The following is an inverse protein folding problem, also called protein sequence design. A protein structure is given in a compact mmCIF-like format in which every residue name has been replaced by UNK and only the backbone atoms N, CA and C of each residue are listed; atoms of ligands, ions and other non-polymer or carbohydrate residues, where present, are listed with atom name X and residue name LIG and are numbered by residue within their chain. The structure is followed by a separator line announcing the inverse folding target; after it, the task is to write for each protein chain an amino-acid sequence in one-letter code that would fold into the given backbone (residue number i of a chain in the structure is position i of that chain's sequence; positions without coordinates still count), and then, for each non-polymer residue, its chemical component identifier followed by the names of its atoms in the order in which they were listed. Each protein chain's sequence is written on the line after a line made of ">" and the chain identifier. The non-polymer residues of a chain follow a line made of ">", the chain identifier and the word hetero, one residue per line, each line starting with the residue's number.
data_IF_673709216647
#
_entry.id   IF_673709216647
#
_cell.length_a   1.000
_cell.length_b   1.000
_cell.length_c   1.000
_cell.angle_alpha   90.00
_cell.angle_beta   90.00
_cell.angle_gamma   90.00
#
_symmetry.space_group_name_H-M   'P 1'
#
loop_
_entity.id
_entity.type
_entity.pdbx_description
1 polymer ?
#
# COMPACT_ATOMS: atom_id res chain seq x y z
N UNK A 1 2.14 -3.79 -4.46
CA UNK A 1 1.57 -2.75 -5.26
C UNK A 1 1.17 -3.27 -6.78
N UNK A 2 2.45 -3.44 -7.18
CA UNK A 2 2.12 -4.16 -8.89
C UNK A 2 0.95 -5.06 -8.86
N UNK A 3 0.65 -5.78 -7.85
CA UNK A 3 -0.90 -6.62 -8.33
C UNK A 3 -2.20 -5.99 -8.05
N UNK A 4 -2.03 -4.75 -7.22
CA UNK A 4 -3.30 -4.09 -7.34
C UNK A 4 -3.68 -3.14 -8.87
N UNK A 5 -2.26 -2.28 -9.02
CA UNK A 5 -1.92 -1.67 -10.32
C UNK A 5 -2.60 -2.33 -11.70
N UNK A 6 -1.56 -3.61 -11.52
CA UNK A 6 -1.91 -4.56 -12.52
C UNK A 6 -3.50 -4.90 -12.52
N UNK A 7 -3.99 -5.29 -11.59
CA UNK A 7 -5.58 -5.58 -11.78
C UNK A 7 -6.51 -4.51 -11.79
N UNK A 8 -6.23 -3.03 -11.57
CA UNK A 8 -6.80 -2.01 -12.13
C UNK A 8 -6.64 -1.60 -13.60
N UNK A 9 -5.37 -1.56 -13.92
CA UNK A 9 -5.45 -1.74 -15.07
C UNK A 9 -6.26 -2.72 -16.42
N UNK A 10 -5.70 -4.12 -16.26
CA UNK A 10 -6.94 -5.08 -16.74
C UNK A 10 -8.58 -4.78 -16.62
N UNK A 11 -8.80 -3.82 -16.01
CA UNK A 11 -10.39 -3.63 -16.08
C UNK A 11 -10.53 -2.09 -16.33
N UNK A 12 -9.40 -2.06 -17.31
CA UNK A 12 -9.61 -0.80 -18.54
C UNK A 12 -9.45 0.95 -17.51
N UNK A 13 -9.19 0.60 -16.21
CA UNK A 13 -8.97 2.06 -15.61
C UNK A 13 -7.84 2.61 -15.85
N UNK A 14 -7.78 3.94 -15.84
CA UNK A 14 -6.07 4.70 -16.27
C UNK A 14 -5.89 5.30 -14.61
N UNK A 15 -4.76 4.66 -14.56
CA UNK A 15 -4.25 4.53 -13.11
C UNK A 15 -3.12 5.32 -12.83
N UNK A 16 -2.82 6.18 -11.88
CA UNK A 16 -1.54 6.49 -11.48
C UNK A 16 -1.47 6.08 -10.27
N UNK A 17 0.19 6.40 -10.10
CA UNK A 17 0.48 5.75 -8.81
C UNK A 17 1.51 6.59 -8.06
N UNK A 18 1.96 6.70 -6.84
CA UNK A 18 2.81 7.32 -6.58
C UNK A 18 3.14 6.66 -5.49
N UNK A 19 4.34 7.16 -4.98
CA UNK A 19 5.63 6.29 -3.85
C UNK A 19 5.69 6.87 -2.67
N UNK A 20 5.55 6.62 -1.10
CA UNK A 20 5.87 7.25 -0.09
C UNK A 20 7.28 7.41 -0.15
N UNK A 21 7.97 8.07 -0.68
CA UNK A 21 9.45 7.82 -0.35
C UNK A 21 10.42 8.19 -1.59
N UNK A 22 11.27 8.86 -1.03
CA UNK A 22 12.22 9.46 -2.56
C UNK A 22 12.93 8.05 -3.27
N UNK A 23 12.01 7.64 -3.71
CA UNK A 23 12.26 6.27 -4.44
C UNK A 23 12.58 6.38 -5.86
N UNK A 24 13.01 5.85 -6.80
CA UNK A 24 12.91 5.71 -8.44
C UNK A 24 12.58 4.33 -8.80
N UNK A 25 13.29 3.01 -8.14
CA UNK A 25 13.02 1.42 -8.96
C UNK A 25 11.36 1.44 -8.71
N UNK A 26 10.41 1.27 -7.76
CA UNK A 26 9.16 1.57 -7.54
C UNK A 26 8.53 2.12 -8.71
N UNK A 27 8.45 3.18 -8.68
CA UNK A 27 8.06 4.18 -9.61
C UNK A 27 8.71 3.82 -11.28
N UNK A 28 9.48 3.09 -11.46
CA UNK A 28 9.94 2.65 -12.57
C UNK A 28 9.17 1.49 -12.89
N UNK A 29 8.97 0.38 -12.41
CA UNK A 29 7.96 -0.65 -12.35
C UNK A 29 6.81 -0.20 -12.11
N UNK A 30 5.60 0.73 -11.57
CA UNK A 30 4.88 1.22 -11.95
C UNK A 30 4.79 1.65 -13.42
N UNK A 31 5.26 2.61 -13.71
CA UNK A 31 5.76 3.15 -15.34
C UNK A 31 5.98 2.27 -16.37
N UNK A 32 6.82 1.59 -16.23
CA UNK A 32 7.46 0.59 -17.26
C UNK A 32 6.71 -0.62 -17.45
N UNK A 33 6.45 -0.71 -16.63
CA UNK A 33 6.03 -2.41 -16.44
C UNK A 33 4.18 -3.06 -16.03
N UNK A 34 3.66 -1.86 -15.52
CA UNK A 34 2.27 -2.00 -14.89
C UNK A 34 1.62 -0.54 -16.42
N UNK A 35 2.30 0.49 -16.81
CA UNK A 35 1.73 1.58 -17.79
C UNK A 35 1.16 2.41 -16.59
N UNK A 36 1.25 2.44 -15.75
CA UNK A 36 1.03 3.76 -14.61
C UNK A 36 1.65 4.76 -15.01
N UNK A 37 0.24 5.94 -14.38
CA UNK A 37 1.58 7.30 -14.54
C UNK A 37 2.15 7.45 -13.11
N UNK A 38 3.40 7.60 -12.52
CA UNK A 38 4.04 7.38 -11.97
C UNK A 38 4.52 8.66 -11.14
N UNK A 39 5.04 8.99 -9.40
CA UNK A 39 6.20 9.87 -8.58
C UNK A 39 5.77 9.91 -7.62
N UNK A 40 6.52 10.47 -7.04
CA UNK A 40 6.80 10.50 -5.49
C UNK A 40 6.30 11.22 -4.80
N UNK A 41 5.59 11.07 -3.70
CA UNK A 41 5.27 12.10 -2.66
C UNK A 41 5.65 11.75 -1.22
N UNK A 42 6.62 12.94 -0.82
CA UNK A 42 7.45 12.47 0.72
C UNK A 42 6.84 13.51 1.37
N UNK A 43 6.12 13.29 2.78
CA UNK A 43 5.76 14.38 3.81
C UNK A 43 7.54 14.46 4.51
N UNK A 44 8.52 14.15 4.15
CA UNK A 44 9.54 14.40 4.25
C UNK A 44 10.27 16.13 4.10
N UNK A 45 10.12 15.92 2.86
CA UNK A 45 10.41 17.15 1.63
C UNK A 45 9.42 18.54 1.63
N UNK A 46 8.06 17.65 1.47
CA UNK A 46 7.20 18.36 1.01
C UNK A 46 6.26 18.73 2.38
N UNK A 47 5.58 19.79 2.69
CA UNK A 47 4.01 20.26 3.07
C UNK A 47 3.17 20.00 2.62
N UNK A 48 2.26 19.88 3.32
CA UNK A 48 0.79 19.71 2.95
C UNK A 48 -0.17 20.29 1.67
N UNK A 49 0.50 21.07 1.30
CA UNK A 49 -0.10 21.79 0.69
C UNK A 49 0.20 21.19 -1.07
N UNK A 50 1.97 21.09 -1.03
CA UNK A 50 2.65 20.32 -2.05
C UNK A 50 2.30 19.10 -2.04
N UNK A 51 2.16 18.91 -1.07
CA UNK A 51 1.78 17.04 -1.41
C UNK A 51 0.34 16.76 -1.69
N UNK A 52 -0.62 17.80 -1.81
CA UNK A 52 -1.88 17.47 -2.49
C UNK A 52 -2.07 18.22 -3.57
N UNK A 53 -1.02 18.84 -4.12
CA UNK A 53 -0.71 19.91 -5.27
C UNK A 53 0.02 18.60 -6.64
N UNK A 54 0.60 18.00 -5.64
CA UNK A 54 1.46 17.01 -6.27
C UNK A 54 0.89 16.11 -6.76
N UNK A 55 -0.15 15.30 -5.92
CA UNK A 55 -1.50 14.25 -6.16
C UNK A 55 -2.22 14.68 -7.01
N UNK A 56 -2.58 15.46 -6.83
CA UNK A 56 -4.00 16.21 -7.51
C UNK A 56 -3.02 16.73 -9.14
N UNK A 57 -1.83 16.82 -9.36
CA UNK A 57 -1.44 17.04 -10.63
C UNK A 57 -1.02 15.30 -11.09
N UNK A 58 -0.15 14.46 -10.58
CA UNK A 58 -0.21 13.42 -10.87
C UNK A 58 -1.62 12.31 -11.32
N UNK A 59 -2.60 12.74 -10.10
CA UNK A 59 -4.04 11.98 -10.35
C UNK A 59 -4.55 12.55 -11.71
N UNK A 60 -4.45 13.37 -12.34
CA UNK A 60 -4.90 14.73 -13.77
C UNK A 60 -5.06 13.19 -14.64
N UNK A 61 -6.38 13.06 -15.22
CA UNK A 61 -6.93 12.33 -16.50
C UNK A 61 -6.68 10.71 -15.88
N UNK A 62 -6.36 10.60 -14.51
CA UNK A 62 -6.66 9.46 -14.30
C UNK A 62 -8.21 8.73 -13.27
N UNK A 63 -8.40 7.68 -13.39
CA UNK A 63 -9.28 7.02 -12.81
C UNK A 63 -9.38 7.26 -11.51
N UNK A 64 -7.98 6.44 -11.06
CA UNK A 64 -7.66 6.17 -9.57
C UNK A 64 -6.66 6.38 -9.41
N UNK A 65 -5.49 6.70 -8.69
CA UNK A 65 -4.78 6.44 -8.00
C UNK A 65 -4.25 6.08 -6.39
N UNK A 66 -2.94 4.90 -6.62
CA UNK A 66 -2.14 4.44 -6.01
C UNK A 66 -1.41 4.32 -5.22
N UNK A 67 -1.59 5.58 -3.92
CA UNK A 67 -0.14 5.47 -3.26
C UNK A 67 0.35 4.03 -2.19
N UNK A 68 1.69 3.86 -2.86
CA UNK A 68 2.50 3.02 -2.00
C UNK A 68 3.03 3.72 -0.64
N UNK A 69 3.23 2.87 0.18
CA UNK A 69 3.44 3.13 1.30
C UNK A 69 4.79 2.64 1.88
N UNK A 70 5.68 2.92 2.49
CA UNK A 70 6.96 2.32 2.91
C UNK A 70 6.82 1.78 4.10
N UNK A 71 7.84 0.81 4.40
CA UNK A 71 7.63 0.11 6.12
C UNK A 71 6.40 -0.19 6.82
N UNK A 72 6.49 -0.20 7.92
CA UNK A 72 5.41 0.27 8.60
C UNK A 72 4.21 0.89 8.39
N UNK A 73 3.58 0.96 8.57
CA UNK A 73 2.31 2.15 8.11
C UNK A 73 2.76 3.43 8.96
N UNK A 74 2.84 3.21 10.41
CA UNK A 74 3.21 4.03 11.53
C UNK A 74 4.43 4.70 11.52
N UNK A 75 5.42 3.59 10.87
CA UNK A 75 7.21 3.82 10.83
C UNK A 75 7.76 5.33 9.97
N UNK A 76 8.15 6.03 10.92
CA UNK A 76 8.19 7.56 10.78
C UNK A 76 10.21 7.61 10.51
N UNK A 77 10.18 8.85 10.92
CA UNK A 77 11.79 9.40 11.34
C UNK A 77 12.07 8.76 12.66
N UNK A 78 13.46 7.89 12.70
CA UNK A 78 13.74 7.42 13.95
C UNK A 78 12.74 6.72 14.04
N UNK A 79 12.85 5.57 15.42
CA UNK A 79 12.25 4.53 16.13
C UNK A 79 10.35 4.80 16.62
N UNK A 80 10.25 6.21 16.68
CA UNK A 80 9.47 6.27 17.65
C UNK A 80 8.44 7.44 17.08
N UNK A 81 8.61 7.44 15.69
CA UNK A 81 7.88 8.94 15.47
C UNK A 81 7.25 8.72 14.20
N UNK A 82 6.01 9.24 14.10
CA UNK A 82 5.08 8.87 12.89
C UNK A 82 5.60 9.94 11.91
N UNK A 83 6.34 10.86 12.26
CA UNK A 83 6.55 12.25 11.04
C UNK A 83 7.76 11.09 10.34
N UNK A 84 7.16 11.75 8.45
CA UNK A 84 6.87 11.39 7.50
C UNK A 84 6.90 9.84 7.27
N UNK A 85 5.87 9.22 7.73
CA UNK A 85 5.27 7.63 7.67
C UNK A 85 4.02 7.86 6.93
N UNK A 86 3.83 6.60 6.49
CA UNK A 86 2.55 6.78 5.61
C UNK A 86 1.54 7.00 6.48
N UNK A 87 1.32 6.63 7.14
CA UNK A 87 0.44 7.52 8.28
C UNK A 87 -0.06 8.94 8.01
N UNK A 88 1.30 10.05 8.22
CA UNK A 88 1.49 11.42 8.36
C UNK A 88 0.59 11.30 6.30
N UNK A 89 1.17 10.97 5.83
CA UNK A 89 0.90 11.22 4.08
C UNK A 89 -0.13 11.02 4.20
N UNK A 90 -0.79 9.78 4.83
CA UNK A 90 -2.52 9.64 4.65
C UNK A 90 -3.56 10.87 4.65
N UNK A 91 -2.93 11.24 6.26
CA UNK A 91 -3.88 12.74 6.77
C UNK A 91 -3.50 13.50 5.97
N UNK A 92 -1.94 13.99 5.39
CA UNK A 92 -2.10 15.43 4.92
C UNK A 92 -3.01 15.37 3.57
N UNK A 93 -2.61 13.85 2.94
CA UNK A 93 -3.44 13.97 1.63
C UNK A 93 -5.41 13.15 1.87
N UNK A 94 -5.56 13.42 3.05
CA UNK A 94 -7.08 13.04 2.95
C UNK A 94 -7.24 11.36 2.63
N UNK A 95 -6.69 10.65 2.35
CA UNK A 95 -6.28 9.37 1.38
C UNK A 95 -6.93 8.03 2.05
N UNK A 96 -7.87 7.35 1.78
CA UNK A 96 -8.44 6.24 2.46
C UNK A 96 -7.22 5.29 2.59
N UNK A 97 -6.89 4.45 3.37
CA UNK A 97 -6.32 3.14 3.57
C UNK A 97 -6.65 2.05 3.44
N UNK A 98 -5.55 0.96 2.65
CA UNK A 98 -6.09 -0.52 2.61
C UNK A 98 -5.12 -0.86 2.93
N UNK A 99 -4.92 -1.65 4.12
CA UNK A 99 -3.75 -2.24 5.01
C UNK A 99 -3.47 -3.34 4.57
N UNK A 100 -2.21 -3.92 4.11
CA UNK A 100 -1.25 -4.76 3.59
C UNK A 100 -0.92 -5.79 4.66
N UNK A 101 -1.97 -6.74 5.10
CA UNK A 101 -1.15 -7.57 6.44
C UNK A 101 -0.34 -9.05 6.13
N UNK A 102 0.38 -9.24 6.68
CA UNK A 102 1.27 -10.64 6.31
C UNK A 102 0.46 -11.45 7.35
N UNK A 103 -0.19 -12.51 6.47
CA UNK A 103 -1.11 -13.28 6.95
C UNK A 103 -0.34 -15.14 6.54
N UNK A 104 0.75 -14.76 6.52
CA UNK A 104 1.26 -15.96 6.20
C UNK A 104 1.34 -17.22 7.40
N UNK A 105 1.09 -18.36 7.66
CA UNK A 105 0.92 -19.09 8.42
C UNK A 105 0.41 -19.14 9.96
N UNK A 106 -0.67 -17.54 9.52
CA UNK A 106 -1.41 -17.10 11.04
C UNK A 106 -2.86 -17.05 10.58
N UNK A 107 -3.57 -17.91 11.89
CA UNK A 107 -5.16 -17.60 11.77
C UNK A 107 -5.69 -16.19 11.72
N UNK A 108 -6.32 -16.74 13.38
CA UNK A 108 -7.08 -15.93 14.31
C UNK A 108 -6.37 -14.26 14.87
N UNK A 109 -5.31 -15.15 14.66
CA UNK A 109 -4.12 -14.21 15.31
C UNK A 109 -3.73 -13.01 14.74
N UNK A 110 -3.77 -12.93 13.30
CA UNK A 110 -3.76 -11.63 12.37
C UNK A 110 -4.49 -10.75 12.96
N UNK A 111 -5.73 -11.06 13.01
CA UNK A 111 -6.76 -10.11 13.55
C UNK A 111 -6.52 -9.15 14.90
N UNK A 112 -5.84 -9.71 15.40
CA UNK A 112 -5.81 -8.95 17.15
C UNK A 112 -4.11 -7.79 16.25
N UNK A 113 -3.43 -8.17 15.41
CA UNK A 113 -2.76 -7.22 14.56
C UNK A 113 -3.50 -6.30 14.16
N UNK A 114 -4.30 -6.42 13.20
CA UNK A 114 -4.64 -5.65 12.66
C UNK A 114 -6.27 -4.84 13.58
N UNK A 115 -6.49 -5.43 14.47
CA UNK A 115 -7.09 -4.53 15.53
C UNK A 115 -6.52 -3.57 16.19
N UNK A 116 -4.88 -4.27 16.49
CA UNK A 116 -4.06 -2.63 16.81
C UNK A 116 -3.25 -1.79 16.05
N UNK A 117 -3.71 -2.29 14.66
CA UNK A 117 -3.27 -0.70 13.71
C UNK A 117 -4.41 0.14 13.75
N UNK A 118 -5.79 -0.43 13.94
CA UNK A 118 -7.00 0.01 14.47
C UNK A 118 -7.28 1.26 15.51
N UNK A 119 -6.32 0.44 16.80
CA UNK A 119 -6.47 1.33 17.37
C UNK A 119 -5.12 2.09 18.35
N UNK A 120 -4.24 1.98 17.24
CA UNK A 120 -3.18 2.53 17.60
C UNK A 120 -2.42 4.49 17.65
N UNK A 121 -3.29 4.87 17.04
CA UNK A 121 -3.41 6.35 16.64
C UNK A 121 -5.12 6.77 16.36
N UNK A 122 -5.32 7.95 16.70
CA UNK A 122 -6.71 8.24 16.23
C UNK A 122 -6.39 8.54 14.53
N UNK A 123 -8.00 8.80 14.01
CA UNK A 123 -8.11 8.55 12.62
C UNK A 123 -7.36 7.98 11.74
N UNK A 124 -6.88 6.77 11.72
CA UNK A 124 -6.37 5.53 11.10
C UNK A 124 -6.25 5.92 9.53
N UNK A 125 -7.48 6.23 9.23
CA UNK A 125 -7.81 6.24 7.74
C UNK A 125 -7.73 5.07 7.25
N UNK A 126 -7.80 3.83 7.79
CA UNK A 126 -7.97 2.14 7.42
C UNK A 126 -9.70 1.61 7.23
N UNK A 127 -9.92 2.14 6.14
CA UNK A 127 -11.19 1.60 5.58
C UNK A 127 -11.07 -0.12 4.69
N UNK A 128 -10.27 -0.99 4.89
CA UNK A 128 -9.70 -2.26 3.95
C UNK A 128 -8.51 -2.83 4.72
N UNK A 129 -8.62 -3.79 4.79
CA UNK A 129 -7.52 -5.09 5.00
C UNK A 129 -7.44 -6.06 3.57
N UNK A 130 -5.69 -6.16 3.69
CA UNK A 130 -5.37 -7.22 2.41
C UNK A 130 -4.94 -8.33 3.01
N UNK A 131 -5.14 -9.34 3.04
CA UNK A 131 -4.34 -10.64 3.49
C UNK A 131 -3.39 -10.98 2.81
N UNK A 132 -1.96 -11.05 2.91
CA UNK A 132 -0.87 -11.45 1.83
C UNK A 132 -0.60 -12.83 2.30
N UNK A 133 -0.11 -13.54 1.67
CA UNK A 133 0.07 -14.88 1.92
C UNK A 133 -0.73 -15.92 2.48
N UNK A 134 -2.12 -15.84 2.16
CA UNK A 134 -3.48 -15.73 2.62
C UNK A 134 -3.47 -17.11 1.51
N UNK A 135 -4.50 -18.29 1.64
CA UNK A 135 -5.37 -19.20 0.91
C UNK A 135 -6.48 -18.76 0.77
N UNK A 136 -7.41 -19.04 -0.11
CA UNK A 136 -8.75 -18.91 -0.18
C UNK A 136 -9.88 -19.61 0.52
N UNK A 137 -9.10 -20.80 1.06
CA UNK A 137 -9.47 -21.52 2.10
C UNK A 137 -9.29 -20.90 3.80
N UNK A 138 -8.65 -20.25 3.97
CA UNK A 138 -8.27 -19.25 5.16
C UNK A 138 -8.60 -18.14 4.81
N UNK A 139 -8.66 -17.38 4.13
CA UNK A 139 -9.06 -16.23 3.57
C UNK A 139 -10.21 -15.77 3.89
N UNK A 140 -11.84 -16.65 3.45
CA UNK A 140 -13.56 -16.37 3.53
C UNK A 140 -13.59 -16.94 4.76
N UNK A 141 -13.23 -17.98 5.98
CA UNK A 141 -13.45 -17.29 7.44
C UNK A 141 -12.78 -15.98 7.98
N UNK A 142 -11.49 -15.86 7.79
CA UNK A 142 -11.00 -14.16 8.40
C UNK A 142 -11.56 -13.18 8.05
N UNK A 143 -12.19 -13.24 6.53
CA UNK A 143 -13.10 -12.22 5.92
C UNK A 143 -14.03 -11.40 6.90
N UNK A 144 -14.74 -13.19 7.39
CA UNK A 144 -16.25 -12.66 8.17
C UNK A 144 -15.72 -11.63 9.32
N UNK A 145 -14.57 -12.37 9.98
CA UNK A 145 -14.38 -11.82 11.65
C UNK A 145 -13.97 -10.96 11.18
N UNK A 146 -12.99 -9.94 10.41
CA UNK A 146 -12.72 -8.69 9.75
C UNK A 146 -13.78 -7.57 10.39
N UNK A 147 -14.76 -7.97 8.75
CA UNK A 147 -16.18 -7.21 8.71
C UNK A 147 -16.98 -7.05 10.32
N UNK A 148 -17.44 -8.50 11.07
CA UNK A 148 -17.95 -8.27 11.80
C UNK A 148 -17.52 -7.93 13.07
N UNK A 149 -16.24 -8.56 13.39
CA UNK A 149 -15.96 -7.62 14.47
C UNK A 149 -14.86 -6.37 14.76
N UNK A 150 -14.31 -6.06 13.80
CA UNK A 150 -13.05 -5.02 13.47
C UNK A 150 -14.10 -4.08 12.71
N UNK A 151 -15.05 -4.46 11.56
CA UNK A 151 -15.67 -3.28 11.66
C UNK A 151 -15.06 -2.24 10.22
N UNK A 152 -13.74 -3.47 9.87
CA UNK A 152 -13.01 -3.17 8.88
C UNK A 152 -13.50 -3.96 7.28
N UNK A 153 -13.46 -3.14 5.80
CA UNK A 153 -13.98 -4.08 4.45
C UNK A 153 -12.95 -5.13 4.65
N UNK A 154 -12.62 -6.24 4.33
CA UNK A 154 -12.08 -7.21 3.68
C UNK A 154 -11.71 -7.09 2.46
N UNK A 155 -10.26 -6.79 2.00
CA UNK A 155 -10.64 -6.18 0.48
C UNK A 155 -10.43 -7.19 -0.44
N UNK A 156 -9.64 -8.32 0.38
CA UNK A 156 -9.02 -9.36 -0.54
C UNK A 156 -7.87 -10.62 0.14
N UNK A 157 -7.44 -10.70 -1.33
CA UNK A 157 -6.17 -11.86 -0.69
C UNK A 157 -5.10 -11.97 -1.78
N UNK A 158 -3.67 -12.22 -1.31
CA UNK A 158 -2.96 -12.58 -1.99
C UNK A 158 -2.32 -14.05 -1.80
N UNK A 159 -2.10 -15.03 -2.18
CA UNK A 159 -1.78 -16.06 -1.76
C UNK A 159 -0.01 -16.45 -1.96
N UNK A 160 1.10 -16.95 -1.93
CA UNK A 160 2.01 -17.06 -1.73
C UNK A 160 2.27 -17.52 -3.88
N UNK A 161 2.83 -16.33 -4.35
CA UNK A 161 3.34 -16.73 -5.98
C UNK A 161 4.56 -16.31 -6.05
N UNK A 162 5.25 -17.33 -5.97
CA UNK A 162 6.71 -17.85 -6.10
C UNK A 162 7.53 -17.54 -7.28
N UNK A 163 6.33 -17.89 -8.48
CA UNK A 163 7.18 -17.50 -9.61
C UNK A 163 6.70 -15.76 -10.13
N UNK A 164 6.41 -15.10 -8.76
CA UNK A 164 6.05 -13.49 -9.55
C UNK A 164 7.30 -13.02 -7.92
N UNK A 165 8.07 -13.37 -7.37
CA UNK A 165 9.50 -12.96 -6.58
C UNK A 165 10.12 -12.67 -7.50
N UNK A 166 10.43 -11.32 -7.26
CA UNK A 166 12.04 -10.40 -7.69
C UNK A 166 12.80 -10.75 -6.65
N UNK A 167 14.08 -11.00 -7.25
CA UNK A 167 15.39 -11.43 -6.64
C UNK A 167 15.68 -10.27 -6.22
N UNK A 168 16.48 -9.92 -4.61
CA UNK A 168 16.81 -9.25 -4.34
C UNK A 168 18.75 -9.02 -4.80
N UNK A 169 18.83 -7.97 -4.22
CA UNK A 169 20.31 -7.64 -4.71
C UNK A 169 20.82 -6.96 -3.30
N UNK A 170 22.33 -7.38 -3.25
CA UNK A 170 22.73 -6.47 -1.94
C UNK A 170 22.31 -4.75 -1.95
N UNK A 171 22.32 -4.12 -2.75
CA UNK A 171 21.56 -2.64 -2.63
C UNK A 171 20.42 -2.52 -3.34
N UNK A 172 19.19 -3.32 -3.33
CA UNK A 172 17.91 -3.26 -3.79
C UNK A 172 17.33 -3.89 -4.28
N UNK A 173 16.19 -4.27 -5.54
CA UNK A 173 15.77 -4.72 -6.19
C UNK A 173 16.58 -4.83 -7.50
N UNK A 174 16.02 -6.00 -8.07
CA UNK A 174 16.42 -5.78 -9.55
C UNK A 174 15.29 -4.68 -10.47
N UNK A 175 16.37 -4.27 -11.43
CA UNK A 175 16.02 -2.53 -12.12
C UNK A 175 14.78 -3.12 -13.31
N UNK A 176 13.97 -2.55 -13.59
CA UNK A 176 12.74 -2.78 -14.39
C UNK A 176 13.50 -3.20 -15.91
N UNK A 177 14.75 -2.56 -16.14
CA UNK A 177 15.27 -3.12 -17.39
C UNK A 177 16.38 -4.31 -17.35
N UNK A 178 16.00 -4.97 -16.34
CA UNK A 178 16.57 -6.17 -15.77
C UNK A 178 16.02 -7.59 -16.30
N UNK A 179 14.54 -7.31 -15.99
CA UNK A 179 13.50 -8.19 -16.12
C UNK A 179 12.51 -8.22 -17.43
#
# INVERSE_FOLDING_TARGET
>A
TCAVLQALVNRSLSVAAAKCDPDYIDPMFHSRIIGAKSSNLDPFFFDENTLRFLLAQNASGCDVTVIEGVMGYYDGLGLTSTRASTYELAQKTVSPVVLVVNARGAALSVLASVRGFLDFLPDDRICGVILNGCTAMTYAPLARVLEDRLGVKACGFLPNLPDCALKSRHLGLVTAAEV
#
